data_IF_183143205877
#
_entry.id   IF_183143205877
#
_cell.length_a   1.000
_cell.length_b   1.000
_cell.length_c   1.000
_cell.angle_alpha   90.00
_cell.angle_beta   90.00
_cell.angle_gamma   90.00
#
_symmetry.space_group_name_H-M   'P 1'
#
loop_
_entity.id
_entity.type
_entity.pdbx_description
1 polymer ?
#
# COMPACT_ATOMS: atom_id res chain seq x y z
N UNK A 1 -5.51 -25.17 3.99
CA UNK A 1 -5.64 -24.22 2.32
C UNK A 1 -4.43 -23.45 2.74
N UNK A 2 -3.39 -23.58 1.78
CA UNK A 2 -2.44 -22.82 1.69
C UNK A 2 -2.53 -21.22 1.57
N UNK A 3 -1.87 -20.42 2.46
CA UNK A 3 -1.67 -18.97 2.31
C UNK A 3 -1.19 -18.42 0.75
N UNK A 4 -2.23 -17.70 0.17
CA UNK A 4 -1.34 -17.30 -1.33
C UNK A 4 -1.29 -16.43 -1.18
N UNK A 5 0.45 -16.66 -0.98
CA UNK A 5 1.75 -15.58 -1.58
C UNK A 5 2.13 -14.64 -2.17
N UNK A 6 0.85 -14.62 -3.10
CA UNK A 6 0.75 -13.96 -4.84
C UNK A 6 1.74 -15.05 -5.79
N UNK A 7 1.69 -14.69 -7.33
CA UNK A 7 2.65 -15.44 -8.14
C UNK A 7 4.13 -14.96 -7.87
N UNK A 8 4.32 -15.75 -8.96
CA UNK A 8 6.07 -15.77 -8.54
C UNK A 8 6.59 -13.88 -8.87
N UNK A 9 6.27 -13.17 -9.73
CA UNK A 9 6.49 -12.01 -9.58
C UNK A 9 6.08 -11.32 -8.81
N UNK A 10 5.08 -11.46 -8.41
CA UNK A 10 4.65 -10.41 -7.08
C UNK A 10 5.44 -10.97 -5.30
N UNK A 11 5.94 -12.06 -5.72
CA UNK A 11 6.98 -12.89 -4.41
C UNK A 11 7.71 -11.86 -4.69
N UNK A 12 8.75 -12.20 -6.05
CA UNK A 12 10.28 -11.65 -6.00
C UNK A 12 10.22 -10.18 -6.08
N UNK A 13 8.69 -9.29 -6.16
CA UNK A 13 8.66 -8.03 -5.89
C UNK A 13 8.63 -6.98 -3.87
N UNK A 14 7.74 -7.64 -4.07
CA UNK A 14 8.05 -8.24 -2.51
C UNK A 14 9.37 -8.16 -1.56
N UNK A 15 10.11 -9.27 -2.25
CA UNK A 15 11.06 -9.79 -1.45
C UNK A 15 12.31 -8.58 -1.78
N UNK A 16 12.26 -7.80 -3.37
CA UNK A 16 13.09 -6.99 -3.10
C UNK A 16 12.49 -5.48 -2.76
N UNK A 17 11.14 -5.62 -2.46
CA UNK A 17 10.82 -4.09 -1.53
C UNK A 17 11.29 -4.58 -0.25
N UNK A 18 10.86 -5.55 0.47
CA UNK A 18 11.54 -5.50 1.51
C UNK A 18 13.26 -5.85 1.78
N UNK A 19 14.10 -6.24 0.76
CA UNK A 19 15.77 -6.19 0.84
C UNK A 19 15.76 -4.63 0.75
N UNK A 20 15.10 -3.89 -0.19
CA UNK A 20 15.49 -2.37 -0.44
C UNK A 20 15.61 -1.57 0.59
N UNK A 21 14.74 -1.74 1.64
CA UNK A 21 14.27 -1.18 2.90
C UNK A 21 15.41 -1.90 3.81
N UNK A 22 15.66 -2.99 4.15
CA UNK A 22 16.51 -3.30 4.85
C UNK A 22 17.93 -3.04 4.76
N UNK A 23 18.47 -2.94 3.54
CA UNK A 23 19.90 -2.58 2.62
C UNK A 23 20.10 -1.17 2.45
N UNK A 24 19.23 -0.89 1.81
CA UNK A 24 19.18 1.08 1.63
C UNK A 24 18.58 2.04 2.59
N UNK A 25 17.49 1.64 3.00
CA UNK A 25 16.59 2.29 4.04
C UNK A 25 15.47 2.53 2.87
N UNK A 26 14.38 3.34 3.97
CA UNK A 26 12.64 3.45 3.59
C UNK A 26 12.71 4.27 2.39
N UNK A 27 13.81 5.15 2.54
CA UNK A 27 13.16 6.11 0.74
C UNK A 27 13.44 5.46 -0.38
N UNK A 28 14.09 4.60 -0.39
CA UNK A 28 14.31 3.39 -1.42
C UNK A 28 13.08 2.92 -2.14
N UNK A 29 11.87 2.40 -0.88
CA UNK A 29 10.66 1.94 -1.38
C UNK A 29 10.01 2.73 -1.78
N UNK A 30 9.46 2.88 -2.82
CA UNK A 30 8.13 3.74 -3.30
C UNK A 30 7.13 3.90 -2.52
N UNK A 31 6.33 4.49 -1.89
CA UNK A 31 5.16 4.18 -1.16
C UNK A 31 4.11 4.93 -1.99
N UNK A 32 3.53 3.51 -2.01
CA UNK A 32 2.02 3.47 -2.61
C UNK A 32 0.95 2.76 -1.76
N UNK A 33 1.22 3.48 -0.44
CA UNK A 33 -0.26 3.23 -0.04
C UNK A 33 -0.95 3.97 0.35
N UNK A 34 -0.95 5.06 -0.65
CA UNK A 34 -2.11 6.18 -1.11
C UNK A 34 -3.67 5.47 -2.21
N UNK A 35 -3.05 4.04 -2.24
CA UNK A 35 -4.13 3.09 -3.34
C UNK A 35 -4.83 2.96 -1.69
N UNK A 36 -4.50 2.40 -0.46
CA UNK A 36 -5.73 1.87 0.45
C UNK A 36 -5.94 2.60 1.53
N UNK A 37 -5.54 3.90 1.91
CA UNK A 37 -6.08 5.06 2.52
C UNK A 37 -6.05 6.28 1.55
N UNK A 38 -7.39 6.59 1.00
CA UNK A 38 -8.23 7.15 0.04
C UNK A 38 -9.22 7.94 0.81
N UNK A 39 -8.30 9.00 1.24
CA UNK A 39 -9.17 9.69 1.96
C UNK A 39 -10.55 10.70 1.68
N UNK A 40 -10.02 11.13 0.32
CA UNK A 40 -10.76 11.54 -0.45
C UNK A 40 -11.84 10.82 -1.21
N UNK A 41 -13.33 10.97 -1.25
CA UNK A 41 -14.76 10.85 -1.60
C UNK A 41 -14.32 10.43 -3.28
N UNK A 42 -15.23 9.40 -3.35
CA UNK A 42 -15.28 8.65 -4.78
C UNK A 42 -15.40 9.82 -6.15
N UNK A 43 -16.32 11.11 -5.93
CA UNK A 43 -16.50 11.70 -6.61
C UNK A 43 -15.39 12.89 -6.98
N UNK A 44 -14.83 13.21 -5.90
CA UNK A 44 -13.98 14.08 -5.71
C UNK A 44 -12.42 12.98 -6.43
N UNK A 45 -12.06 11.98 -5.97
CA UNK A 45 -10.81 10.98 -7.13
C UNK A 45 -11.30 11.28 -8.57
N UNK A 46 -12.49 11.37 -9.03
CA UNK A 46 -12.94 11.07 -10.26
C UNK A 46 -12.29 11.99 -10.46
N UNK A 47 -12.87 13.27 -9.83
CA UNK A 47 -12.74 14.59 -10.88
C UNK A 47 -11.03 15.13 -10.89
N UNK A 48 -10.67 14.45 -9.65
CA UNK A 48 -8.78 14.46 -9.84
C UNK A 48 -8.47 14.00 -11.07
N UNK A 49 -8.80 13.24 -11.22
CA UNK A 49 -8.36 11.46 -12.28
C UNK A 49 -9.02 12.02 -13.96
N UNK A 50 -9.98 12.90 -13.99
CA UNK A 50 -10.37 13.53 -14.90
C UNK A 50 -9.70 15.20 -15.84
N UNK A 51 -9.43 16.02 -14.22
CA UNK A 51 -8.09 16.86 -14.71
C UNK A 51 -6.64 16.61 -14.87
N UNK A 52 -6.37 15.58 -14.40
CA UNK A 52 -5.19 15.04 -14.65
C UNK A 52 -5.15 14.37 -16.13
N UNK A 53 -6.52 13.53 -16.26
CA UNK A 53 -6.24 13.14 -17.57
C UNK A 53 -6.58 14.24 -18.70
N UNK A 54 -7.24 15.38 -18.18
CA UNK A 54 -7.58 16.78 -19.32
C UNK A 54 -6.14 16.87 -20.07
N UNK A 55 -4.90 17.48 -18.70
CA UNK A 55 -3.91 17.75 -18.76
C UNK A 55 -2.74 17.12 -19.63
N UNK A 56 -3.10 15.59 -19.21
CA UNK A 56 -2.27 14.58 -20.51
C UNK A 56 -2.91 14.27 -21.74
N UNK A 57 -4.07 14.29 -21.65
CA UNK A 57 -4.62 13.85 -23.14
C UNK A 57 -5.17 14.78 -24.00
N UNK A 58 -5.71 16.24 -23.24
CA UNK A 58 -6.61 17.63 -23.65
C UNK A 58 -7.67 17.54 -23.24
N UNK A 59 -8.29 18.21 -23.26
CA UNK A 59 -9.81 18.55 -22.60
C UNK A 59 -10.72 17.36 -23.07
N UNK A 60 -11.01 17.64 -24.48
CA UNK A 60 -12.04 16.82 -25.26
C UNK A 60 -11.72 15.44 -25.29
N UNK A 61 -10.40 15.26 -25.25
CA UNK A 61 -10.47 13.49 -25.39
C UNK A 61 -10.74 13.15 -23.82
N UNK A 62 -10.44 13.72 -23.01
CA UNK A 62 -10.43 13.55 -21.39
C UNK A 62 -12.24 13.08 -21.10
N UNK A 63 -12.91 14.55 -21.48
CA UNK A 63 -14.02 14.26 -21.36
C UNK A 63 -14.79 13.56 -22.45
N UNK A 64 -14.57 13.20 -23.25
CA UNK A 64 -15.24 11.93 -24.37
C UNK A 64 -14.28 10.12 -23.27
N UNK A 65 -13.16 10.22 -23.19
CA UNK A 65 -13.04 9.05 -22.58
C UNK A 65 -13.69 8.82 -21.43
N UNK A 66 -12.57 9.74 -20.33
CA UNK A 66 -12.94 9.32 -19.18
C UNK A 66 -14.33 9.79 -17.88
N UNK A 67 -14.82 10.76 -19.44
CA UNK A 67 -16.25 11.46 -18.70
C UNK A 67 -17.61 10.45 -19.61
N UNK A 68 -17.64 10.68 -20.69
CA UNK A 68 -18.92 9.79 -21.26
C UNK A 68 -18.34 8.07 -21.04
N UNK A 69 -17.33 7.57 -21.95
CA UNK A 69 -17.37 6.30 -22.12
C UNK A 69 -17.06 5.63 -20.75
N UNK A 70 -15.77 6.28 -20.06
CA UNK A 70 -16.00 5.78 -18.43
C UNK A 70 -16.86 5.75 -17.62
N UNK A 71 -18.43 6.74 -17.68
CA UNK A 71 -18.98 6.88 -16.66
C UNK A 71 -20.19 6.11 -17.08
N UNK A 72 -20.56 6.40 -18.41
CA UNK A 72 -21.85 5.46 -18.89
C UNK A 72 -21.50 4.17 -19.36
N UNK A 73 -20.51 3.48 -20.28
CA UNK A 73 -20.16 2.69 -20.53
C UNK A 73 -19.09 1.56 -19.23
N UNK A 74 -18.37 2.24 -18.64
CA UNK A 74 -17.23 1.38 -17.92
C UNK A 74 -17.91 1.27 -16.81
N UNK A 75 -18.62 2.25 -16.67
CA UNK A 75 -19.19 2.60 -14.71
C UNK A 75 -17.87 3.11 -14.20
N UNK A 76 -16.88 3.70 -14.32
CA UNK A 76 -15.86 3.75 -13.32
C UNK A 76 -15.93 4.16 -12.14
N UNK A 77 -16.89 4.39 -11.41
CA UNK A 77 -17.44 4.77 -10.14
C UNK A 77 -17.76 3.39 -9.25
N UNK A 78 -18.21 2.60 -10.16
CA UNK A 78 -18.91 1.25 -9.82
C UNK A 78 -17.89 0.69 -9.16
N UNK A 79 -16.46 0.80 -10.84
CA UNK A 79 -15.45 -0.08 -10.16
C UNK A 79 -14.24 0.82 -8.89
N UNK A 80 -14.85 2.02 -8.63
CA UNK A 80 -13.57 2.78 -7.56
C UNK A 80 -14.44 1.96 -6.18
N UNK A 81 -15.72 2.03 -6.08
CA UNK A 81 -16.52 1.45 -5.23
C UNK A 81 -16.25 0.43 -4.23
N UNK A 82 -16.30 -0.80 -5.77
CA UNK A 82 -15.76 -2.06 -5.47
C UNK A 82 -14.25 -2.39 -4.89
N UNK A 83 -13.29 -1.54 -5.67
CA UNK A 83 -11.54 -2.02 -5.37
C UNK A 83 -11.81 -1.50 -4.12
N UNK A 84 -12.32 -0.19 -3.93
CA UNK A 84 -12.44 0.30 -2.43
C UNK A 84 -12.75 -0.87 -1.30
N UNK A 85 -13.98 -1.10 -1.35
CA UNK A 85 -14.85 -2.33 -0.51
C UNK A 85 -13.81 -3.57 -0.49
N UNK A 86 -12.90 -3.97 -1.98
CA UNK A 86 -12.26 -5.09 -1.85
C UNK A 86 -10.68 -5.12 -1.37
N UNK A 87 -10.45 -3.48 -0.62
CA UNK A 87 -8.91 -3.42 -0.47
C UNK A 87 -8.84 -2.67 0.84
N UNK A 88 -10.26 -2.16 1.47
CA UNK A 88 -10.47 -1.56 2.68
C UNK A 88 -11.31 -2.17 3.41
N UNK A 89 -11.40 -2.58 4.64
CA UNK A 89 -10.49 -2.56 4.91
C UNK A 89 -8.88 -3.32 4.58
N UNK A 90 -7.94 -3.31 4.93
CA UNK A 90 -7.09 -4.28 5.00
C UNK A 90 -7.23 -5.76 5.53
N UNK A 91 -7.38 -7.02 4.71
CA UNK A 91 -7.39 -8.36 5.54
C UNK A 91 -6.32 -8.18 6.32
N UNK A 92 -7.28 -9.19 7.98
CA UNK A 92 -6.38 -9.37 9.05
C UNK A 92 -5.78 -10.50 8.42
N UNK A 93 -4.56 -10.55 9.21
CA UNK A 93 -3.66 -11.51 9.15
C UNK A 93 -4.13 -12.89 10.23
N UNK A 94 -4.88 -12.90 10.42
CA UNK A 94 -6.00 -14.62 10.96
C UNK A 94 -4.86 -15.81 10.77
N UNK A 95 -5.00 -15.99 9.80
CA UNK A 95 -4.48 -17.12 9.19
C UNK A 95 -3.48 -18.14 10.44
N UNK A 96 -4.14 -19.37 10.39
CA UNK A 96 -3.44 -19.97 11.70
C UNK A 96 -1.51 -20.27 11.76
N UNK A 97 -0.97 -20.42 10.20
CA UNK A 97 0.47 -20.59 9.93
C UNK A 97 1.15 -19.07 10.09
N UNK A 98 0.58 -18.31 9.37
CA UNK A 98 1.12 -16.61 9.67
C UNK A 98 1.27 -16.71 11.10
N UNK A 99 0.21 -16.64 12.25
CA UNK A 99 0.11 -16.51 13.85
C UNK A 99 1.54 -17.49 14.33
N UNK A 100 1.50 -18.36 14.01
CA UNK A 100 2.38 -19.42 14.42
C UNK A 100 4.07 -18.80 13.76
N UNK A 101 4.55 -18.63 12.52
CA UNK A 101 5.52 -18.00 12.42
C UNK A 101 5.75 -16.27 12.51
N UNK A 102 4.95 -15.85 12.94
CA UNK A 102 4.78 -14.66 13.78
C UNK A 102 4.89 -14.25 14.80
N UNK A 103 4.92 -15.39 15.51
CA UNK A 103 5.53 -15.45 17.38
C UNK A 103 7.08 -14.71 17.33
N UNK A 104 6.94 -13.85 17.87
CA UNK A 104 8.64 -13.60 18.52
C UNK A 104 9.40 -14.72 18.96
N UNK A 105 10.77 -14.42 18.81
CA UNK A 105 12.01 -15.63 18.72
C UNK A 105 11.57 -15.82 20.51
N UNK A 106 12.30 -16.78 21.26
CA UNK A 106 12.52 -16.83 22.32
C UNK A 106 13.32 -15.75 22.92
N UNK A 107 13.11 -15.01 24.18
CA UNK A 107 14.14 -13.76 24.57
C UNK A 107 15.70 -14.12 24.83
N UNK A 108 16.09 -15.90 24.93
CA UNK A 108 17.56 -16.21 24.88
C UNK A 108 17.84 -16.13 23.38
N UNK A 109 17.12 -15.80 22.30
CA UNK A 109 17.82 -16.01 20.50
C UNK A 109 17.70 -14.19 20.19
N UNK A 110 17.33 -13.14 21.22
CA UNK A 110 17.49 -11.97 20.79
C UNK A 110 18.46 -11.33 20.74
N UNK A 111 19.13 -10.51 19.58
CA UNK A 111 20.32 -10.44 19.44
C UNK A 111 20.39 -8.97 20.58
N UNK A 112 21.50 -8.78 21.05
CA UNK A 112 21.51 -7.30 21.74
C UNK A 112 21.87 -6.05 21.19
N UNK A 113 20.66 -5.45 21.42
CA UNK A 113 20.40 -3.67 21.00
C UNK A 113 21.75 -3.35 20.78
N UNK A 114 22.46 -2.68 19.64
CA UNK A 114 23.18 -1.74 19.69
C UNK A 114 23.42 -0.51 20.32
N UNK A 115 24.46 -0.17 20.65
CA UNK A 115 24.68 1.20 21.73
C UNK A 115 23.60 2.30 20.79
N UNK A 116 24.03 2.58 19.96
CA UNK A 116 23.30 3.59 18.72
C UNK A 116 22.08 3.46 19.23
N UNK A 117 21.54 2.39 19.15
CA UNK A 117 19.46 2.32 18.97
C UNK A 117 19.50 2.42 20.57
N UNK A 118 19.91 2.09 21.32
CA UNK A 118 19.66 2.41 22.62
C UNK A 118 19.86 4.02 23.05
N UNK A 119 20.90 4.67 22.52
CA UNK A 119 21.03 6.24 22.57
C UNK A 119 19.56 6.91 21.68
N UNK A 120 18.88 6.26 20.85
CA UNK A 120 18.10 7.03 19.71
C UNK A 120 16.75 6.34 20.68
N UNK A 121 16.69 4.91 21.28
CA UNK A 121 15.23 5.14 21.93
C UNK A 121 14.93 6.07 23.09
N UNK A 122 16.69 6.57 23.59
CA UNK A 122 16.70 7.65 24.93
C UNK A 122 16.48 8.72 24.28
N UNK A 123 16.99 9.38 23.39
CA UNK A 123 16.20 10.42 22.64
C UNK A 123 14.87 10.88 22.58
N UNK A 124 14.45 9.42 21.64
CA UNK A 124 12.90 9.66 21.92
C UNK A 124 12.26 9.64 22.52
N UNK A 125 12.03 9.05 23.85
CA UNK A 125 11.61 8.44 24.74
C UNK A 125 11.63 10.31 25.87
N UNK A 126 12.80 10.90 25.52
CA UNK A 126 12.52 12.26 26.09
C UNK A 126 11.85 13.37 25.08
N UNK A 127 11.39 13.32 24.12
CA UNK A 127 10.82 14.04 23.33
C UNK A 127 9.35 13.75 23.36
N UNK A 128 9.23 12.24 24.15
CA UNK A 128 7.56 11.98 23.90
C UNK A 128 7.05 12.60 25.39
#
# INVERSE_FOLDING_TARGET
>A
MGFNCGGGETAMALWECIRSYMEIGPDAVSDRTSRFNRPKGIWASYLDDLVTAAHRKGWFLALLWEGFFGLFIFNTLLIDVLERWKLSPPPDLEYPDIVEWSKPLPPEQWATPSPELLAALAQQAARS
#
